data_IF_716933187959
#
_entry.id   IF_716933187959
#
_cell.length_a   1.000
_cell.length_b   1.000
_cell.length_c   1.000
_cell.angle_alpha   90.00
_cell.angle_beta   90.00
_cell.angle_gamma   90.00
#
_symmetry.space_group_name_H-M   'P 1'
#
loop_
_entity.id
_entity.type
_entity.pdbx_description
1 polymer ?
#
# COMPACT_ATOMS: atom_id res chain seq x y z
N UNK A 1 3.90 -5.86 -14.01
CA UNK A 1 3.60 -6.11 -12.74
C UNK A 1 2.67 -7.03 -12.54
N UNK A 2 2.72 -8.27 -11.76
CA UNK A 2 1.63 -9.24 -11.11
C UNK A 2 1.22 -8.80 -10.30
N UNK A 3 0.00 -8.31 -10.17
CA UNK A 3 -0.46 -8.24 -8.97
C UNK A 3 -1.58 -8.84 -8.55
N UNK A 4 -0.67 -9.58 -7.06
CA UNK A 4 -1.73 -10.98 -6.52
C UNK A 4 -2.30 -10.58 -5.72
N UNK A 5 -3.71 -10.38 -5.93
CA UNK A 5 -4.93 -10.21 -5.24
C UNK A 5 -5.00 -11.46 -4.48
N UNK A 6 -5.00 -11.50 -2.92
CA UNK A 6 -5.29 -12.67 -1.90
C UNK A 6 -5.62 -12.07 -0.88
N UNK A 7 -6.81 -12.27 0.14
CA UNK A 7 -7.58 -11.96 1.46
C UNK A 7 -6.10 -11.39 2.54
N UNK A 8 -6.71 -10.49 2.71
CA UNK A 8 -5.80 -9.46 3.56
C UNK A 8 -4.82 -10.71 4.61
N UNK A 9 -6.39 -11.32 5.10
CA UNK A 9 -5.53 -12.34 6.22
C UNK A 9 -4.64 -13.39 5.69
N UNK A 10 -4.79 -14.13 4.54
CA UNK A 10 -3.57 -14.87 3.96
C UNK A 10 -2.07 -13.81 3.80
N UNK A 11 -2.23 -12.52 3.40
CA UNK A 11 -1.38 -12.35 3.31
C UNK A 11 -0.45 -12.44 4.82
N UNK A 12 -1.22 -12.00 6.16
CA UNK A 12 -0.64 -12.05 7.27
C UNK A 12 -0.38 -13.09 7.75
N UNK A 13 -0.83 -14.14 7.08
CA UNK A 13 0.03 -15.41 7.55
C UNK A 13 1.08 -15.68 6.65
N UNK A 14 1.20 -15.55 5.51
CA UNK A 14 2.03 -15.90 4.65
C UNK A 14 2.97 -15.08 3.92
N UNK A 15 3.22 -13.93 4.39
CA UNK A 15 3.96 -12.72 4.03
C UNK A 15 5.55 -13.10 3.95
N UNK A 16 5.66 -13.95 4.98
CA UNK A 16 7.39 -14.27 5.32
C UNK A 16 7.17 -15.46 4.65
N UNK A 17 6.80 -15.84 4.06
CA UNK A 17 6.87 -17.47 3.23
C UNK A 17 7.06 -17.10 1.85
N UNK A 18 6.76 -16.15 1.42
CA UNK A 18 6.69 -15.12 -0.18
C UNK A 18 8.54 -15.60 -0.11
N UNK A 19 9.00 -16.20 -1.50
CA UNK A 19 10.38 -15.98 -2.29
C UNK A 19 10.77 -14.62 -2.46
N UNK A 20 9.83 -14.16 -2.75
CA UNK A 20 9.69 -12.25 -3.45
C UNK A 20 8.74 -11.91 -1.66
N UNK A 21 9.40 -10.54 -1.91
CA UNK A 21 9.11 -9.41 -1.15
C UNK A 21 7.90 -9.04 -1.32
N UNK A 22 6.92 -9.38 -0.22
CA UNK A 22 5.22 -9.03 -0.72
C UNK A 22 5.32 -7.76 0.51
N UNK A 23 4.97 -6.61 0.12
CA UNK A 23 4.49 -5.91 1.29
C UNK A 23 2.92 -5.11 1.08
N UNK A 24 2.36 -4.88 1.92
CA UNK A 24 1.16 -3.98 1.75
C UNK A 24 1.77 -2.54 2.28
N UNK A 25 1.26 -1.82 1.02
CA UNK A 25 1.56 -0.87 0.80
C UNK A 25 1.17 0.54 2.15
N UNK A 26 0.26 -0.01 3.11
CA UNK A 26 0.27 0.44 4.07
C UNK A 26 1.61 0.50 5.58
N UNK A 27 1.92 -0.54 5.37
CA UNK A 27 3.40 -0.96 6.19
C UNK A 27 4.63 0.02 5.21
N UNK A 28 4.65 0.01 4.36
CA UNK A 28 5.41 0.82 3.50
C UNK A 28 5.21 2.08 4.19
N UNK A 29 4.59 2.46 3.94
CA UNK A 29 3.98 4.39 3.97
C UNK A 29 4.15 4.73 5.57
N UNK A 30 4.01 3.37 6.37
CA UNK A 30 3.80 3.88 7.87
C UNK A 30 5.41 3.85 8.65
N UNK A 31 6.09 2.94 7.99
CA UNK A 31 7.04 2.04 8.46
C UNK A 31 8.19 2.40 7.80
N UNK A 32 8.97 2.88 6.30
CA UNK A 32 9.22 2.60 5.46
C UNK A 32 11.04 2.03 5.65
N UNK A 33 11.68 2.32 6.43
CA UNK A 33 12.87 1.94 6.69
C UNK A 33 12.87 0.47 7.32
N UNK A 34 12.23 0.13 8.54
CA UNK A 34 12.16 -1.39 8.59
C UNK A 34 11.62 -2.18 7.93
N UNK A 35 10.70 -1.57 6.69
CA UNK A 35 10.18 -2.34 5.36
C UNK A 35 11.07 -2.66 4.11
N UNK A 36 12.10 -1.43 3.93
CA UNK A 36 12.94 -1.35 3.42
C UNK A 36 14.03 -2.39 2.80
N UNK A 37 14.35 -2.20 4.39
CA UNK A 37 15.95 -2.73 4.70
C UNK A 37 15.88 -4.87 5.15
N UNK A 38 15.07 -5.37 5.38
CA UNK A 38 14.64 -6.95 4.71
C UNK A 38 14.59 -7.24 3.41
N UNK A 39 14.19 -6.37 2.55
CA UNK A 39 14.24 -6.22 0.81
C UNK A 39 15.33 -6.42 -0.14
N UNK A 40 15.74 -4.64 0.78
CA UNK A 40 17.20 -4.86 0.28
C UNK A 40 18.12 -5.65 0.33
N UNK A 41 18.19 -7.12 1.60
CA UNK A 41 18.99 -7.98 2.15
C UNK A 41 18.67 -8.91 1.33
N UNK A 42 17.02 -9.08 1.21
CA UNK A 42 16.76 -10.71 0.25
C UNK A 42 17.13 -10.44 -1.16
N UNK A 43 16.93 -9.01 -1.82
CA UNK A 43 17.44 -8.75 -3.31
C UNK A 43 18.79 -8.60 -3.10
N UNK A 44 19.79 -8.83 -2.34
CA UNK A 44 21.07 -8.44 -2.25
C UNK A 44 21.82 -7.11 -2.57
N UNK A 45 20.76 -6.02 -2.59
CA UNK A 45 21.21 -4.73 -2.39
C UNK A 45 21.61 -4.08 -1.11
N UNK A 46 23.13 -3.70 -1.44
CA UNK A 46 23.14 -2.58 -0.31
C UNK A 46 22.88 -1.55 0.93
N UNK A 47 23.02 -2.37 1.85
CA UNK A 47 22.18 -1.20 3.09
C UNK A 47 22.46 0.12 2.94
N UNK A 48 23.59 0.33 1.84
CA UNK A 48 23.91 2.17 1.82
C UNK A 48 23.19 2.37 0.98
N UNK A 49 22.87 1.90 0.04
CA UNK A 49 21.39 2.03 -1.53
C UNK A 49 19.94 2.43 -0.05
N UNK A 50 19.65 2.80 0.78
CA UNK A 50 18.11 2.43 2.12
C UNK A 50 18.17 3.73 2.21
N UNK A 51 19.19 4.69 2.17
CA UNK A 51 18.60 6.30 1.98
C UNK A 51 18.44 7.19 1.04
N UNK A 52 18.94 6.74 -0.22
CA UNK A 52 18.43 6.73 -1.26
C UNK A 52 17.24 6.49 -1.58
N UNK A 53 16.53 5.54 -1.75
CA UNK A 53 15.82 4.78 -1.79
C UNK A 53 14.28 5.43 -0.93
N UNK A 54 14.62 5.79 0.32
CA UNK A 54 13.61 6.57 1.07
C UNK A 54 13.27 8.12 0.58
N UNK A 55 14.64 8.74 0.17
CA UNK A 55 14.35 9.78 -0.44
C UNK A 55 13.67 10.12 -1.95
N UNK A 56 13.54 8.23 -2.36
CA UNK A 56 12.91 8.25 -4.09
C UNK A 56 11.27 7.88 -3.58
N UNK A 57 10.64 7.92 -2.20
CA UNK A 57 9.40 7.78 -1.89
C UNK A 57 8.76 9.26 -2.06
N UNK A 58 9.08 10.10 -2.16
CA UNK A 58 8.92 11.61 -1.93
C UNK A 58 9.06 12.20 -3.55
N UNK A 59 9.19 11.35 -4.21
CA UNK A 59 9.26 11.79 -5.61
C UNK A 59 8.15 11.07 -6.45
N UNK A 60 6.85 11.69 -6.96
CA UNK A 60 6.08 11.49 -8.03
C UNK A 60 6.62 10.94 -8.95
N UNK A 61 6.50 9.37 -9.12
CA UNK A 61 6.61 9.03 -10.18
C UNK A 61 6.35 8.90 -11.85
N UNK A 62 4.70 9.81 -11.49
CA UNK A 62 3.89 9.90 -12.63
C UNK A 62 3.93 11.31 -12.66
N UNK A 63 4.93 12.64 -12.18
CA UNK A 63 5.27 14.10 -12.73
C UNK A 63 4.80 13.82 -13.49
N UNK A 64 4.33 15.38 -14.58
CA UNK A 64 4.01 15.39 -15.80
C UNK A 64 2.90 14.49 -16.52
N UNK A 65 2.67 13.34 -16.27
CA UNK A 65 1.23 12.74 -16.50
C UNK A 65 -0.11 13.24 -15.73
N UNK A 66 -1.51 12.71 -16.32
CA UNK A 66 -2.78 12.74 -15.52
C UNK A 66 -2.98 11.92 -14.43
N UNK A 67 -1.85 11.24 -13.91
CA UNK A 67 -1.91 10.48 -12.94
C UNK A 67 -1.12 10.73 -11.72
N UNK A 68 -0.22 12.17 -11.98
CA UNK A 68 0.49 12.74 -10.94
C UNK A 68 -0.47 12.83 -10.05
N UNK A 69 0.40 13.04 -8.35
CA UNK A 69 -0.15 13.42 -7.23
C UNK A 69 -0.49 14.86 -6.80
N UNK A 70 0.27 15.87 -8.05
CA UNK A 70 -0.14 17.05 -8.21
C UNK A 70 -1.73 16.98 -8.69
N UNK A 71 -2.08 16.53 -10.03
CA UNK A 71 -3.73 16.57 -10.49
C UNK A 71 -4.58 15.89 -9.94
N UNK A 72 -4.01 14.85 -8.97
CA UNK A 72 -4.80 13.77 -8.04
C UNK A 72 -5.62 14.50 -6.82
N UNK A 73 -4.82 15.27 -6.42
CA UNK A 73 -4.92 16.51 -5.20
C UNK A 73 -6.14 17.70 -5.42
N UNK A 74 -5.78 17.59 -6.87
CA UNK A 74 -6.86 18.53 -7.00
C UNK A 74 -8.42 18.30 -7.99
N UNK A 75 -8.24 16.65 -7.70
CA UNK A 75 -9.55 15.66 -7.72
C UNK A 75 -10.26 15.76 -6.74
N UNK A 76 -11.47 16.58 -6.06
CA UNK A 76 -12.34 16.36 -5.29
C UNK A 76 -12.48 15.02 -5.61
N UNK A 77 -12.09 13.97 -4.43
CA UNK A 77 -13.01 12.99 -4.16
C UNK A 77 -15.04 12.78 -4.12
N UNK A 78 -15.16 11.91 -4.53
CA UNK A 78 -16.87 12.42 -4.94
C UNK A 78 -16.90 11.86 -2.97
N UNK A 79 -18.08 12.30 -2.47
CA UNK A 79 -18.82 12.01 -0.96
C UNK A 79 -19.09 10.38 -1.06
N UNK A 80 -18.70 9.27 0.03
CA UNK A 80 -18.60 8.00 -0.03
C UNK A 80 -20.35 8.19 0.06
N UNK A 81 -20.79 7.66 -1.08
CA UNK A 81 -22.63 7.00 -0.66
C UNK A 81 -22.72 6.23 0.13
N UNK A 82 -24.35 6.29 0.69
CA UNK A 82 -24.56 4.92 1.77
C UNK A 82 -24.37 3.42 0.48
N UNK A 83 -24.51 3.46 -0.34
CA UNK A 83 -24.50 2.07 -0.89
C UNK A 83 -23.18 1.80 -1.47
N UNK A 84 -22.23 3.05 -1.57
CA UNK A 84 -20.89 2.82 -2.05
C UNK A 84 -20.34 2.37 -0.60
N UNK A 85 -20.55 2.52 0.71
CA UNK A 85 -20.04 2.08 1.79
C UNK A 85 -20.16 0.82 1.99
N UNK A 86 -22.02 0.39 1.98
CA UNK A 86 -22.05 -1.29 1.56
C UNK A 86 -21.49 -1.90 1.26
N UNK A 87 -21.11 -1.68 -0.01
CA UNK A 87 -20.57 -2.56 -1.16
C UNK A 87 -18.88 -2.59 -0.42
N UNK A 88 -18.46 -1.37 -0.06
CA UNK A 88 -17.27 -1.25 0.36
C UNK A 88 -16.95 -2.06 1.39
N UNK A 89 -17.39 -2.30 2.49
CA UNK A 89 -17.91 -3.16 3.69
C UNK A 89 -18.05 -4.46 3.43
N UNK A 90 -18.91 -5.26 2.33
CA UNK A 90 -19.17 -6.40 1.76
C UNK A 90 -17.88 -6.59 1.40
N UNK A 91 -17.13 -5.83 0.37
CA UNK A 91 -15.92 -6.20 -0.21
C UNK A 91 -14.53 -6.68 1.20
N UNK A 92 -14.62 -6.02 1.88
CA UNK A 92 -13.64 -6.05 3.10
C UNK A 92 -13.71 -6.83 3.68
N UNK A 93 -15.55 -7.45 3.71
CA UNK A 93 -15.97 -9.03 4.40
C UNK A 93 -15.01 -10.11 3.83
N UNK A 94 -15.51 -9.71 2.43
CA UNK A 94 -14.85 -10.94 1.84
C UNK A 94 -13.72 -11.53 1.83
N UNK A 95 -12.87 -9.62 1.85
CA UNK A 95 -11.25 -10.31 1.87
C UNK A 95 -10.70 -10.11 3.19
N UNK A 96 -11.41 -10.38 4.33
CA UNK A 96 -11.00 -10.40 5.13
C UNK A 96 -10.17 -9.41 5.64
N UNK A 97 -10.39 -8.05 5.49
CA UNK A 97 -10.06 -7.02 5.79
C UNK A 97 -10.56 -6.48 7.29
N UNK A 98 -9.28 -5.90 7.57
CA UNK A 98 -9.63 -5.31 9.31
C UNK A 98 -10.22 -3.43 8.91
N UNK A 99 -11.15 -3.54 10.18
CA UNK A 99 -12.09 -2.23 9.81
C UNK A 99 -10.81 -1.02 9.61
N UNK A 100 -9.90 -1.03 10.40
CA UNK A 100 -8.43 -0.12 10.57
C UNK A 100 -8.27 0.30 8.85
N UNK A 101 -8.21 -1.00 8.16
CA UNK A 101 -7.24 -0.14 6.65
C UNK A 101 -8.02 0.34 5.70
N UNK A 102 -10.38 0.64 6.25
CA UNK A 102 -10.61 1.14 5.07
C UNK A 102 -10.56 2.54 4.95
N UNK A 103 -9.92 3.11 6.61
CA UNK A 103 -9.96 4.35 7.03
C UNK A 103 -11.32 5.17 6.94
N UNK A 104 -12.66 4.20 7.39
CA UNK A 104 -13.91 4.87 8.00
C UNK A 104 -14.06 5.38 9.45
N UNK A 105 -13.32 6.47 9.51
CA UNK A 105 -13.18 6.90 10.95
C UNK A 105 -14.43 6.72 11.47
N UNK A 106 -14.92 6.72 13.10
CA UNK A 106 -16.04 7.00 13.65
C UNK A 106 -15.74 8.99 13.38
N UNK A 107 -16.61 9.50 12.86
CA UNK A 107 -17.00 10.96 13.42
C UNK A 107 -18.03 10.99 14.81
#
# INVERSE_FOLDING_TARGET
MIVYAEPYSNYKKNKDLYDFPVVWQDELIATPETVLAPIFDKLGIPASCTPSALDRMNYDSQDGTYLSQKLLKAISATEITPELKEKILDYAKHFQMESSVLGFGDN
#
